data_IF_355484450544
#
_entry.id   IF_355484450544
#
_cell.length_a   1.000
_cell.length_b   1.000
_cell.length_c   1.000
_cell.angle_alpha   90.00
_cell.angle_beta   90.00
_cell.angle_gamma   90.00
#
_symmetry.space_group_name_H-M   'P 1'
#
loop_
_entity.id
_entity.type
_entity.pdbx_description
1 polymer ?
#
# COMPACT_ATOMS: atom_id res chain seq x y z
N UNK A 1 33.40 4.68 -8.23
CA UNK A 1 31.82 4.49 -8.04
C UNK A 1 31.74 3.20 -7.78
N UNK A 2 30.61 2.75 -6.83
CA UNK A 2 29.87 1.11 -7.22
C UNK A 2 29.17 1.78 -8.28
N UNK A 3 28.86 0.56 -9.28
CA UNK A 3 27.91 0.35 -10.35
C UNK A 3 26.85 0.26 -9.55
N UNK A 4 26.11 0.99 -9.77
CA UNK A 4 24.83 1.34 -9.18
C UNK A 4 23.89 0.89 -10.46
N UNK A 5 23.15 -0.87 -10.44
CA UNK A 5 22.89 -1.67 -11.46
C UNK A 5 20.99 -1.43 -10.69
N UNK A 6 20.33 -0.40 -11.42
CA UNK A 6 19.04 -0.13 -10.92
C UNK A 6 18.05 -1.68 -10.90
N UNK A 7 18.59 -2.59 -12.31
CA UNK A 7 18.11 -4.09 -12.12
C UNK A 7 17.59 -4.86 -10.86
N UNK A 8 19.10 -4.42 -10.43
CA UNK A 8 19.64 -5.52 -8.86
C UNK A 8 18.61 -4.95 -7.66
N UNK A 9 18.10 -3.42 -7.98
CA UNK A 9 17.60 -3.58 -6.89
C UNK A 9 16.06 -3.63 -6.76
N UNK A 10 15.50 -3.72 -8.62
CA UNK A 10 14.08 -3.71 -8.75
C UNK A 10 13.48 -5.41 -8.55
N UNK A 11 14.21 -6.13 -8.53
CA UNK A 11 13.71 -8.06 -8.05
C UNK A 11 14.24 -7.67 -6.76
N UNK A 12 14.94 -6.52 -5.96
CA UNK A 12 15.32 -7.27 -4.27
C UNK A 12 14.26 -7.64 -3.69
N UNK A 13 13.75 -8.63 -2.99
CA UNK A 13 12.48 -8.86 -2.38
C UNK A 13 12.67 -8.65 -1.23
N UNK A 14 14.29 -8.17 -0.53
CA UNK A 14 13.87 -7.39 0.96
C UNK A 14 13.80 -6.08 0.46
N UNK A 15 14.23 -5.23 -0.47
CA UNK A 15 13.43 -4.31 -0.84
C UNK A 15 11.81 -3.99 -1.25
N UNK A 16 11.66 -4.92 -1.98
CA UNK A 16 10.12 -4.78 -2.02
C UNK A 16 9.63 -5.34 -0.65
N UNK A 17 9.91 -5.67 0.18
CA UNK A 17 9.25 -6.43 1.45
C UNK A 17 9.19 -4.82 2.12
N UNK A 18 10.30 -4.36 2.10
CA UNK A 18 10.49 -2.84 3.25
C UNK A 18 9.48 -1.93 2.60
N UNK A 19 9.74 -1.80 1.30
CA UNK A 19 8.42 -0.76 0.71
C UNK A 19 6.73 -1.08 0.85
N UNK A 20 6.85 -2.00 0.89
CA UNK A 20 5.33 -2.48 1.67
C UNK A 20 5.14 -1.95 2.64
N UNK A 21 6.07 -2.07 3.61
CA UNK A 21 5.57 -1.75 5.47
C UNK A 21 5.60 -0.29 5.16
N UNK A 22 6.69 0.40 4.13
CA UNK A 22 6.49 2.05 4.11
C UNK A 22 5.42 2.22 3.68
N UNK A 23 4.91 1.86 2.62
CA UNK A 23 3.63 1.66 2.11
C UNK A 23 2.31 1.60 2.97
N UNK A 24 2.25 0.66 3.63
CA UNK A 24 1.37 0.55 4.85
C UNK A 24 1.28 1.71 6.15
N UNK A 25 2.57 1.91 6.44
CA UNK A 25 2.96 3.52 7.42
C UNK A 25 2.59 4.42 6.77
N UNK A 26 2.35 4.27 5.69
CA UNK A 26 2.35 5.65 5.19
C UNK A 26 0.55 5.67 4.91
N UNK A 27 -0.04 4.50 4.39
CA UNK A 27 -1.39 4.80 4.07
C UNK A 27 -1.61 4.87 5.91
N UNK A 28 -1.18 4.18 6.96
CA UNK A 28 -1.74 4.52 8.62
C UNK A 28 -2.17 5.89 8.82
N UNK A 29 -1.07 6.84 8.45
CA UNK A 29 -0.64 7.72 9.43
C UNK A 29 -0.49 9.17 8.72
N UNK A 30 -0.33 8.84 7.18
CA UNK A 30 -0.13 9.84 6.35
C UNK A 30 -1.27 10.66 5.31
N UNK A 31 -1.64 9.62 5.12
CA UNK A 31 -3.23 9.58 4.21
C UNK A 31 -4.08 10.15 4.83
N UNK A 32 -5.50 10.65 4.02
CA UNK A 32 -6.36 11.21 4.62
C UNK A 32 -7.50 10.33 4.50
N UNK A 33 -7.55 9.54 3.54
CA UNK A 33 -7.98 8.05 3.48
C UNK A 33 -7.74 6.47 3.42
N UNK A 34 -7.76 6.10 3.87
CA UNK A 34 -7.36 4.54 3.94
C UNK A 34 -8.93 3.17 4.29
N UNK A 35 -8.28 2.54 3.31
CA UNK A 35 -9.37 1.59 2.79
C UNK A 35 -8.84 0.34 3.71
N UNK A 36 -9.07 0.26 4.91
CA UNK A 36 -8.91 -1.03 5.70
C UNK A 36 -9.28 -2.49 5.74
N UNK A 37 -10.06 -2.20 4.60
CA UNK A 37 -10.19 -3.85 4.13
C UNK A 37 -9.00 -4.16 2.93
N UNK A 38 -9.02 -3.39 2.08
CA UNK A 38 -7.83 -3.74 1.74
C UNK A 38 -6.34 -4.10 2.58
N UNK A 39 -6.21 -2.82 3.33
CA UNK A 39 -4.74 -3.44 3.84
C UNK A 39 -5.35 -4.61 4.47
N UNK A 40 -6.62 -5.26 5.23
CA UNK A 40 -6.52 -6.62 5.80
C UNK A 40 -6.24 -7.39 4.47
N UNK A 41 -6.56 -7.60 3.01
CA UNK A 41 -6.49 -8.33 2.67
C UNK A 41 -5.14 -8.87 1.93
N UNK A 42 -4.31 -7.19 1.61
CA UNK A 42 -2.87 -7.33 0.82
C UNK A 42 -2.02 -7.82 2.16
N UNK A 43 -2.32 -7.32 3.60
CA UNK A 43 -1.36 -6.84 3.98
C UNK A 43 -1.67 -7.42 6.12
N UNK A 44 -2.20 -8.50 6.13
CA UNK A 44 -3.01 -8.34 7.47
C UNK A 44 -1.73 -9.49 8.25
N UNK A 45 -1.01 -10.55 7.82
CA UNK A 45 0.21 -11.25 7.71
C UNK A 45 0.88 -11.78 6.65
N UNK A 46 2.15 -12.07 7.05
CA UNK A 46 3.28 -12.36 6.18
C UNK A 46 2.46 -13.51 5.32
N UNK A 47 2.04 -14.03 5.42
CA UNK A 47 1.44 -15.18 4.27
C UNK A 47 0.00 -14.34 2.98
N UNK A 48 -0.22 -13.18 3.87
CA UNK A 48 -1.10 -11.95 2.58
C UNK A 48 0.13 -11.16 1.70
N UNK A 49 1.13 -10.90 2.89
CA UNK A 49 2.73 -10.03 2.48
C UNK A 49 3.44 -10.84 0.89
N UNK A 50 2.98 -11.75 1.12
CA UNK A 50 4.26 -12.92 0.20
C UNK A 50 4.34 -12.84 -1.17
N UNK A 51 2.51 -13.07 -1.36
CA UNK A 51 1.77 -12.77 -2.68
C UNK A 51 2.34 -11.35 -3.13
N UNK A 52 2.25 -10.56 -2.44
CA UNK A 52 2.06 -9.35 -3.02
C UNK A 52 3.79 -8.75 -3.37
N UNK A 53 4.88 -9.47 -2.53
CA UNK A 53 6.10 -9.45 -2.89
C UNK A 53 6.20 -10.12 -3.61
N UNK A 54 6.31 -11.59 -4.00
CA UNK A 54 6.37 -12.17 -5.25
C UNK A 54 5.71 -11.71 -6.46
N UNK A 55 4.47 -10.85 -6.78
CA UNK A 55 3.52 -10.26 -7.79
C UNK A 55 4.85 -9.16 -8.18
N UNK A 56 4.81 -7.98 -7.37
CA UNK A 56 5.87 -7.12 -7.36
C UNK A 56 6.99 -7.64 -8.36
N UNK A 57 7.46 -8.26 -7.68
CA UNK A 57 8.79 -9.20 -8.10
C UNK A 57 8.93 -9.61 -9.68
N UNK A 58 7.77 -10.63 -10.12
CA UNK A 58 7.06 -10.66 -11.48
C UNK A 58 7.20 -9.22 -12.22
N UNK A 59 6.27 -8.83 -12.03
CA UNK A 59 6.60 -7.58 -13.13
C UNK A 59 7.61 -7.10 -13.13
N UNK A 60 8.64 -6.49 -12.63
CA UNK A 60 9.43 -6.31 -13.21
C UNK A 60 10.71 -7.34 -13.33
N UNK A 61 10.36 -8.36 -13.11
CA UNK A 61 11.33 -9.32 -13.87
C UNK A 61 10.65 -9.77 -15.21
N UNK A 62 9.61 -9.03 -16.15
CA UNK A 62 9.12 -8.94 -17.03
C UNK A 62 8.04 -10.70 -16.92
N UNK A 63 7.54 -11.48 -15.46
CA UNK A 63 7.32 -12.89 -15.93
C UNK A 63 5.83 -12.68 -15.78
N UNK A 64 5.36 -11.40 -15.80
CA UNK A 64 4.09 -11.14 -15.57
C UNK A 64 4.17 -9.85 -16.34
N UNK A 65 2.69 -9.57 -16.52
CA UNK A 65 2.64 -8.47 -17.22
C UNK A 65 1.89 -7.47 -15.97
N UNK A 66 2.34 -6.08 -15.91
CA UNK A 66 1.72 -5.06 -15.11
C UNK A 66 0.01 -4.54 -15.43
N UNK A 67 -0.75 -4.86 -14.49
CA UNK A 67 -2.25 -4.13 -14.56
C UNK A 67 -2.42 -3.57 -13.29
N UNK A 68 -3.21 -2.44 -13.77
CA UNK A 68 -3.27 -1.15 -12.83
C UNK A 68 -4.50 -1.14 -12.47
N UNK A 69 -5.01 -0.99 -11.16
CA UNK A 69 -6.01 -1.42 -10.75
C UNK A 69 -6.24 -0.03 -10.52
N UNK A 70 -7.83 0.22 -10.69
CA UNK A 70 -8.67 1.21 -10.59
C UNK A 70 -8.32 2.45 -9.51
N UNK A 71 -7.76 3.86 -9.57
CA UNK A 71 -7.82 4.65 -8.79
C UNK A 71 -9.20 5.40 -8.49
N UNK A 72 -9.64 6.36 -7.46
CA UNK A 72 -10.56 7.38 -7.86
C UNK A 72 -10.21 8.85 -7.23
N UNK A 73 -10.80 9.66 -7.55
CA UNK A 73 -10.58 11.07 -6.72
C UNK A 73 -11.11 11.37 -5.92
N UNK A 74 -10.69 12.06 -5.02
CA UNK A 74 -11.55 12.31 -3.60
C UNK A 74 -11.39 14.01 -3.12
N UNK A 75 -11.97 14.18 -2.34
CA UNK A 75 -11.80 15.34 -1.76
C UNK A 75 -12.43 15.64 -0.48
N UNK A 76 -11.18 16.96 0.50
CA UNK A 76 -11.81 16.67 1.42
C UNK A 76 -11.32 18.03 2.71
N UNK A 77 -12.31 18.74 3.60
CA UNK A 77 -11.86 20.54 4.25
C UNK A 77 -10.29 20.43 4.52
N UNK A 78 -9.29 21.34 3.99
CA UNK A 78 -8.43 21.18 4.94
C UNK A 78 -8.32 22.40 5.46
N UNK A 79 -9.13 23.18 5.24
CA UNK A 79 -9.90 24.57 6.27
C UNK A 79 -10.97 25.04 5.81
N UNK A 80 -11.10 26.22 6.62
CA UNK A 80 -12.43 26.60 6.29
C UNK A 80 -13.13 27.07 4.85
N UNK A 81 -12.12 27.47 4.31
CA UNK A 81 -12.34 27.82 2.90
C UNK A 81 -11.42 27.11 1.81
N UNK A 82 -10.86 25.95 1.79
CA UNK A 82 -9.92 25.51 1.25
C UNK A 82 -10.19 23.83 1.12
N UNK A 83 -10.46 23.30 0.13
CA UNK A 83 -10.32 21.75 -0.30
C UNK A 83 -9.45 21.07 -0.64
N UNK A 84 -8.95 20.58 0.06
CA UNK A 84 -7.31 19.29 -0.86
C UNK A 84 -8.15 18.66 -1.78
N UNK A 85 -7.88 18.31 -3.06
CA UNK A 85 -8.24 17.42 -4.16
C UNK A 85 -6.83 16.35 -3.79
N UNK A 86 -7.12 14.95 -3.96
CA UNK A 86 -6.26 13.95 -3.57
C UNK A 86 -7.02 12.48 -4.13
N UNK A 87 -5.94 11.71 -4.75
CA UNK A 87 -6.40 10.69 -5.72
C UNK A 87 -6.03 9.32 -4.57
N UNK A 88 -6.81 8.54 -4.50
CA UNK A 88 -6.68 7.07 -3.87
C UNK A 88 -5.93 6.54 -4.86
N UNK A 89 -4.84 5.59 -4.68
CA UNK A 89 -4.42 4.77 -5.23
C UNK A 89 -5.01 3.17 -4.37
N UNK A 90 -5.25 2.32 -4.94
CA UNK A 90 -5.47 1.07 -4.30
C UNK A 90 -4.13 0.47 -3.69
N UNK A 91 -3.59 -0.11 -2.80
CA UNK A 91 -2.64 -0.57 -1.99
C UNK A 91 -1.52 -1.17 -2.67
N UNK A 92 -2.14 -2.08 -3.31
CA UNK A 92 -1.45 -3.03 -4.48
C UNK A 92 -0.54 -1.73 -5.73
N UNK A 93 -1.17 -1.08 -6.08
CA UNK A 93 -0.70 -0.04 -6.84
C UNK A 93 0.75 1.03 -6.13
N UNK A 94 -0.24 1.51 -4.74
CA UNK A 94 0.63 2.34 -3.70
C UNK A 94 1.69 1.71 -3.42
N UNK A 95 2.36 0.22 -3.09
CA UNK A 95 2.92 -0.62 -2.69
C UNK A 95 4.23 -0.93 -3.81
N UNK A 96 3.58 -0.68 -5.32
CA UNK A 96 4.46 -0.98 -5.88
C UNK A 96 5.19 0.51 -6.64
N UNK A 97 4.56 1.44 -6.22
CA UNK A 97 5.15 3.16 -6.36
C UNK A 97 5.78 2.97 -5.35
N UNK A 98 5.76 3.26 -4.31
CA UNK A 98 7.01 2.85 -3.09
C UNK A 98 7.99 2.10 -3.18
N UNK A 99 7.84 1.10 -4.03
CA UNK A 99 9.03 0.21 -4.57
C UNK A 99 9.93 0.65 -5.60
N UNK A 100 9.23 1.66 -6.51
CA UNK A 100 10.11 2.21 -7.62
C UNK A 100 10.58 3.59 -6.81
N UNK A 101 9.66 3.88 -6.09
CA UNK A 101 10.43 5.14 -5.18
C UNK A 101 11.45 5.30 -4.73
N UNK A 102 11.73 4.05 -3.87
CA UNK A 102 12.80 3.19 -3.00
C UNK A 102 14.12 2.94 -3.94
N UNK A 103 13.73 2.44 -5.04
CA UNK A 103 14.52 1.63 -6.11
C UNK A 103 15.47 2.88 -6.25
N UNK A 104 14.59 4.23 -7.26
CA UNK A 104 15.27 5.53 -7.57
C UNK A 104 15.51 6.43 -6.52
N UNK A 105 15.36 6.00 -5.06
CA UNK A 105 15.83 7.11 -4.24
C UNK A 105 17.17 6.48 -3.91
N UNK A 106 17.38 5.00 -3.88
CA UNK A 106 18.88 4.75 -3.94
C UNK A 106 20.01 5.46 -5.34
N UNK A 107 19.34 5.23 -6.32
CA UNK A 107 20.25 6.14 -7.65
C UNK A 107 20.74 7.72 -7.48
N UNK A 108 19.35 8.30 -6.52
CA UNK A 108 19.42 10.06 -6.82
C UNK A 108 20.12 10.70 -5.25
N UNK A 109 19.75 9.54 -4.72
CA UNK A 109 20.33 10.41 -2.63
C UNK A 109 21.45 11.09 -3.02
N UNK A 110 22.02 10.63 -3.81
CA UNK A 110 23.87 11.10 -3.17
C UNK A 110 24.14 12.17 -4.67
N UNK A 111 23.13 12.46 -5.52
CA UNK A 111 23.11 13.24 -6.41
C UNK A 111 22.29 14.38 -6.15
N UNK A 112 21.49 14.77 -5.19
CA UNK A 112 20.94 16.03 -4.56
C UNK A 112 21.85 16.98 -4.04
N UNK A 113 21.56 18.33 -4.42
CA UNK A 113 22.27 19.53 -3.67
C UNK A 113 21.85 19.29 -2.48
N UNK A 114 22.72 20.05 -1.57
CA UNK A 114 22.71 19.73 -0.02
C UNK A 114 21.47 20.39 0.69
N UNK A 115 21.15 21.53 -0.32
CA UNK A 115 20.25 22.46 -0.02
C UNK A 115 18.42 21.57 -0.10
N UNK A 116 18.72 20.89 -1.01
CA UNK A 116 17.40 20.23 -1.07
C UNK A 116 16.85 18.78 -0.04
N UNK A 117 15.63 19.29 0.72
CA UNK A 117 15.65 19.38 2.01
C UNK A 117 14.48 18.17 1.85
N UNK A 118 12.96 18.52 1.43
CA UNK A 118 11.90 17.82 1.25
C UNK A 118 11.90 15.89 0.50
N UNK A 119 11.45 15.22 1.07
CA UNK A 119 11.16 13.59 0.75
C UNK A 119 12.26 13.09 0.92
N UNK A 120 13.51 13.28 1.50
CA UNK A 120 14.79 12.60 1.51
C UNK A 120 15.05 11.75 2.58
N UNK A 121 15.91 10.32 2.15
CA UNK A 121 16.28 9.07 2.69
C UNK A 121 16.41 9.55 4.30
N UNK A 122 17.18 10.48 4.66
CA UNK A 122 17.72 10.82 6.05
C UNK A 122 17.68 11.83 6.69
N UNK A 123 16.41 12.11 6.24
CA UNK A 123 15.85 13.50 7.75
C UNK A 123 14.28 13.58 8.48
N UNK A 124 14.15 11.99 8.57
CA UNK A 124 12.82 11.74 9.45
C UNK A 124 13.05 10.46 10.35
N UNK A 125 12.92 10.38 11.61
CA UNK A 125 14.01 10.10 12.35
C UNK A 125 12.80 8.69 13.25
N UNK A 126 12.16 7.56 12.29
CA UNK A 126 10.96 7.09 13.31
C UNK A 126 10.99 5.81 13.03
N UNK A 127 11.20 4.97 13.90
CA UNK A 127 11.74 3.16 13.56
C UNK A 127 10.49 2.80 13.83
N UNK A 128 10.11 1.19 12.85
CA UNK A 128 9.10 0.69 12.39
C UNK A 128 7.97 0.19 13.26
N UNK A 129 8.68 -0.65 14.34
CA UNK A 129 8.46 -1.60 15.26
C UNK A 129 7.02 -1.01 16.50
N UNK A 130 6.58 0.06 15.96
CA UNK A 130 4.94 0.51 17.31
C UNK A 130 4.29 1.03 16.51
N UNK A 131 3.88 1.01 15.27
CA UNK A 131 3.20 0.69 14.19
C UNK A 131 1.91 1.26 13.98
N UNK A 132 1.44 -0.29 14.78
CA UNK A 132 -0.12 -1.52 15.15
C UNK A 132 -0.63 -1.17 16.38
N UNK A 133 0.14 -0.72 17.09
CA UNK A 133 -0.28 -0.75 18.76
C UNK A 133 -1.55 0.37 18.77
N UNK A 134 -1.53 1.17 18.62
CA UNK A 134 -2.62 2.11 18.86
C UNK A 134 -4.06 1.92 18.22
N UNK A 135 -4.00 1.67 17.06
CA UNK A 135 -5.23 0.92 16.20
C UNK A 135 -5.87 -0.55 16.55
N UNK A 136 -5.38 -0.93 17.10
CA UNK A 136 -5.23 -2.83 16.44
C UNK A 136 -6.62 -3.31 17.43
N UNK A 137 -7.17 -2.95 18.23
CA UNK A 137 -8.56 -3.39 18.72
C UNK A 137 -9.79 -2.65 17.56
N UNK A 138 -9.87 -1.52 17.74
CA UNK A 138 -10.99 -0.74 16.90
C UNK A 138 -11.02 -1.33 15.57
N UNK A 139 -9.17 -1.29 14.83
CA UNK A 139 -9.14 -1.57 13.57
C UNK A 139 -9.64 -3.34 13.19
N UNK A 140 -9.37 -3.85 14.51
CA UNK A 140 -9.72 -5.53 14.84
C UNK A 140 -11.71 -5.72 14.46
N UNK A 141 -12.14 -5.09 15.42
CA UNK A 141 -13.67 -4.80 15.33
C UNK A 141 -14.10 -4.35 13.73
N UNK A 142 -13.59 -3.32 13.45
CA UNK A 142 -14.21 -3.01 12.14
C UNK A 142 -13.82 -3.73 10.83
N UNK A 143 -12.78 -4.75 11.04
CA UNK A 143 -12.21 -5.54 9.88
C UNK A 143 -13.17 -6.83 10.13
N UNK A 144 -13.60 -6.92 11.39
CA UNK A 144 -14.27 -8.35 11.76
C UNK A 144 -15.95 -8.07 11.24
N UNK A 145 -16.58 -7.22 11.51
CA UNK A 145 -17.43 -6.20 11.09
C UNK A 145 -17.73 -6.60 9.45
N UNK A 146 -16.84 -5.69 8.65
CA UNK A 146 -17.27 -6.03 7.32
C UNK A 146 -16.60 -7.47 6.77
N UNK A 147 -15.53 -7.93 7.60
CA UNK A 147 -15.81 -9.99 6.94
C UNK A 147 -16.70 -10.57 7.16
N UNK A 148 -17.37 -10.17 8.42
CA UNK A 148 -18.97 -11.05 8.38
C UNK A 148 -19.75 -10.28 7.46
N UNK A 149 -20.28 -8.78 7.27
CA UNK A 149 -20.71 -8.40 6.12
C UNK A 149 -20.88 -9.00 4.98
N UNK A 150 -19.33 -8.82 4.30
CA UNK A 150 -19.16 -9.62 3.25
C UNK A 150 -19.91 -11.30 2.95
N UNK A 151 -19.83 -12.28 4.58
CA UNK A 151 -20.22 -13.77 4.45
C UNK A 151 -21.66 -13.44 4.20
N UNK A 152 -22.66 -12.57 4.86
CA UNK A 152 -23.80 -12.43 5.14
C UNK A 152 -24.20 -11.90 3.55
N UNK A 153 -24.32 -11.38 2.98
CA UNK A 153 -24.47 -10.92 1.84
C UNK A 153 -23.78 -12.08 0.27
N UNK A 154 -23.10 -12.82 0.91
CA UNK A 154 -22.51 -13.64 -0.20
C UNK A 154 -23.86 -14.79 0.35
N UNK A 155 -24.29 -14.93 1.47
CA UNK A 155 -25.35 -15.82 2.29
C UNK A 155 -26.33 -15.69 1.41
N UNK A 156 -26.99 -14.51 1.50
CA UNK A 156 -28.52 -13.78 0.63
C UNK A 156 -28.02 -13.72 -0.76
N UNK A 157 -26.99 -13.85 -1.77
CA UNK A 157 -27.03 -13.81 -3.25
C UNK A 157 -27.25 -15.20 -3.52
N UNK A 158 -26.74 -16.11 -2.41
CA UNK A 158 -26.73 -17.80 -2.86
C UNK A 158 -28.31 -18.25 -2.41
N UNK A 159 -29.05 -17.67 -1.10
CA UNK A 159 -30.24 -17.82 -0.92
C UNK A 159 -31.45 -17.59 -2.16
N UNK A 160 -31.09 -15.69 -2.64
CA UNK A 160 -31.80 -15.64 -3.76
C UNK A 160 -31.54 -16.25 -5.08
N UNK A 161 -30.61 -16.75 -5.40
CA UNK A 161 -30.30 -17.74 -6.31
C UNK A 161 -30.84 -19.14 -6.46
N UNK A 162 -31.12 -19.55 -5.17
CA UNK A 162 -31.88 -20.76 -5.09
C UNK A 162 -33.30 -20.79 -5.04
N UNK A 163 -34.11 -19.61 -4.80
CA UNK A 163 -35.00 -18.81 -5.18
C UNK A 163 -35.57 -19.26 -6.34
N UNK A 164 -34.65 -18.17 -7.49
CA UNK A 164 -35.20 -17.85 -8.53
C UNK A 164 -34.94 -19.30 -9.73
N UNK A 165 -34.50 -20.48 -8.98
CA UNK A 165 -34.08 -21.65 -9.62
C UNK A 165 -35.18 -22.77 -8.96
N UNK A 166 -36.32 -22.47 -8.47
CA UNK A 166 -37.48 -23.38 -8.20
C UNK A 166 -38.59 -22.30 -9.32
#
# INVERSE_FOLDING_TARGET
MLNFNIEDYLTDTKLIRMSIYYAMYSRLNDDHFCNFFELSINCKNQNKINPLVEYIKNIYSLKQPYISDESFAYAFPKEDFFIRRCVYLPFKEYAIRYHLINVLSLAVENSFIKTSYANRTRRSLSGFIHLFKPYDRQYKEFIQWGENLIKEFKKEQRESQHLKNR
#
